data_IF_187653523544
#
_entry.id   IF_187653523544
#
_cell.length_a   1.000
_cell.length_b   1.000
_cell.length_c   1.000
_cell.angle_alpha   90.00
_cell.angle_beta   90.00
_cell.angle_gamma   90.00
#
_symmetry.space_group_name_H-M   'P 1'
#
loop_
_entity.id
_entity.type
_entity.pdbx_description
1 polymer ?
#
# COMPACT_ATOMS: atom_id res chain seq x y z
N UNK A 1 -18.38 4.40 -1.41
CA UNK A 1 -19.71 4.65 -0.41
C UNK A 1 -18.84 4.97 0.67
N UNK A 2 -17.85 5.38 1.26
CA UNK A 2 -17.47 5.60 2.76
C UNK A 2 -17.63 7.31 2.26
N UNK A 3 -17.61 8.14 1.42
CA UNK A 3 -17.98 9.55 1.33
C UNK A 3 -19.40 9.64 1.99
N UNK A 4 -20.47 8.65 1.30
CA UNK A 4 -22.14 8.50 1.71
C UNK A 4 -22.02 8.27 3.07
N UNK A 5 -21.31 7.24 4.35
CA UNK A 5 -21.57 7.22 5.14
C UNK A 5 -20.54 8.10 6.16
N UNK A 6 -20.22 8.98 5.98
CA UNK A 6 -19.58 10.09 6.70
C UNK A 6 -18.49 9.27 7.28
N UNK A 7 -17.59 8.09 6.71
CA UNK A 7 -16.76 7.65 7.91
C UNK A 7 -15.15 9.03 7.50
N UNK A 8 -14.43 8.05 8.65
CA UNK A 8 -13.35 8.86 8.91
C UNK A 8 -12.41 8.19 8.17
N UNK A 9 -12.05 8.29 6.53
CA UNK A 9 -11.02 7.43 5.66
C UNK A 9 -10.09 8.51 5.33
N UNK A 10 -8.87 8.29 5.08
CA UNK A 10 -7.82 8.81 3.57
C UNK A 10 -7.67 7.42 2.77
N UNK A 11 -7.80 8.52 1.45
CA UNK A 11 -7.08 7.71 0.58
C UNK A 11 -6.11 8.39 0.04
N UNK A 12 -5.16 7.14 -0.33
CA UNK A 12 -3.45 7.50 -0.64
C UNK A 12 -3.16 7.38 -1.77
N UNK A 13 -3.15 7.78 -3.24
CA UNK A 13 -3.26 6.85 -3.87
C UNK A 13 -1.65 6.93 -4.36
N UNK A 14 -0.72 6.10 -4.71
CA UNK A 14 0.82 5.99 -5.04
C UNK A 14 1.06 6.03 -6.68
N UNK A 15 1.10 6.70 -7.31
CA UNK A 15 1.20 6.90 -8.43
C UNK A 15 2.63 6.63 -9.58
N UNK A 16 2.24 5.09 -10.39
CA UNK A 16 3.28 4.42 -11.04
C UNK A 16 3.11 3.65 -9.95
N UNK A 17 3.20 3.19 -8.91
CA UNK A 17 3.56 1.89 -8.08
C UNK A 17 2.59 0.51 -8.83
N UNK A 18 3.28 -0.40 -9.08
CA UNK A 18 2.18 -1.88 -8.96
C UNK A 18 1.65 -2.81 -8.25
N UNK A 19 1.02 -4.35 -8.68
CA UNK A 19 0.91 -4.35 -7.64
C UNK A 19 1.97 -5.60 -6.99
N UNK A 20 1.33 -5.72 -5.42
CA UNK A 20 2.64 -6.39 -4.62
C UNK A 20 3.77 -5.36 -4.40
N UNK A 21 3.93 -4.13 -4.55
CA UNK A 21 4.89 -3.49 -4.13
C UNK A 21 5.34 -3.40 -2.64
N UNK A 22 4.57 -4.41 -1.85
CA UNK A 22 5.22 -4.79 -0.41
C UNK A 22 5.85 -5.99 -0.34
N UNK A 23 5.67 -6.68 -1.41
CA UNK A 23 6.16 -8.15 -1.32
C UNK A 23 7.91 -8.19 -1.73
N UNK A 24 8.67 -8.05 -1.13
CA UNK A 24 9.76 -8.33 -1.97
C UNK A 24 10.26 -9.57 -2.68
N UNK A 25 9.75 -10.17 -2.67
CA UNK A 25 9.53 -11.57 -4.11
C UNK A 25 8.79 -11.00 -5.11
N UNK A 26 8.52 -10.15 -5.31
CA UNK A 26 7.20 -9.90 -6.17
C UNK A 26 7.45 -9.87 -7.72
N UNK A 27 8.85 -9.00 -7.71
CA UNK A 27 9.86 -9.25 -8.99
C UNK A 27 10.28 -10.66 -9.13
N UNK A 28 10.59 -11.30 -8.37
CA UNK A 28 10.95 -13.23 -8.73
C UNK A 28 9.57 -14.10 -9.17
N UNK A 29 8.55 -13.23 -8.75
CA UNK A 29 6.83 -13.71 -9.13
C UNK A 29 6.40 -13.29 -10.24
N UNK A 30 7.27 -12.33 -10.85
CA UNK A 30 6.47 -11.45 -12.27
C UNK A 30 7.12 -12.53 -13.03
N UNK A 31 8.38 -13.13 -13.08
CA UNK A 31 9.26 -13.43 -13.80
C UNK A 31 9.05 -14.77 -13.98
N UNK A 32 8.68 -15.74 -12.44
CA UNK A 32 8.42 -17.16 -12.49
C UNK A 32 6.86 -17.20 -13.25
N UNK A 33 5.88 -16.54 -13.14
CA UNK A 33 4.56 -16.73 -13.25
C UNK A 33 4.18 -15.84 -14.31
N UNK A 34 4.90 -15.07 -14.64
CA UNK A 34 4.84 -14.09 -16.25
C UNK A 34 3.59 -13.08 -15.91
N UNK A 35 3.64 -12.59 -14.62
CA UNK A 35 3.07 -11.68 -14.23
C UNK A 35 2.97 -10.18 -14.47
N UNK A 36 3.36 -9.98 -15.35
CA UNK A 36 3.83 -8.44 -15.78
C UNK A 36 3.22 -7.41 -14.44
N UNK A 37 2.29 -7.11 -14.17
CA UNK A 37 1.66 -6.31 -12.98
C UNK A 37 2.27 -6.47 -11.61
N UNK A 38 3.00 -7.07 -11.27
CA UNK A 38 4.05 -7.62 -10.14
C UNK A 38 5.01 -6.71 -10.07
N UNK A 39 5.52 -5.45 -8.91
CA UNK A 39 6.94 -5.24 -9.20
C UNK A 39 6.89 -4.94 -7.18
N UNK A 40 8.27 -4.78 -6.66
CA UNK A 40 8.20 -4.33 -5.42
C UNK A 40 8.69 -3.20 -5.52
N UNK A 41 8.18 -2.22 -4.61
CA UNK A 41 8.35 -0.66 -4.80
C UNK A 41 8.85 -0.69 -3.53
N UNK A 42 10.26 -0.30 -2.82
CA UNK A 42 10.69 -0.08 -1.35
C UNK A 42 9.87 1.22 -1.37
N UNK A 43 10.22 2.55 -1.79
CA UNK A 43 9.46 3.61 -1.61
C UNK A 43 7.84 3.84 -0.74
N UNK A 44 7.18 2.77 -1.84
CA UNK A 44 5.75 2.63 -1.59
C UNK A 44 5.63 1.93 0.03
N UNK A 45 6.28 0.83 -0.38
CA UNK A 45 6.13 -0.01 0.61
C UNK A 45 6.34 0.96 1.97
N UNK A 46 7.75 1.29 2.52
CA UNK A 46 7.92 2.07 3.67
C UNK A 46 6.98 3.32 3.56
N UNK A 47 6.62 4.24 2.85
CA UNK A 47 5.50 4.74 2.89
C UNK A 47 4.24 4.82 3.46
N UNK A 48 3.68 3.21 2.90
CA UNK A 48 2.39 2.55 3.22
C UNK A 48 2.71 2.26 4.71
N UNK A 49 3.50 1.65 4.87
CA UNK A 49 3.58 1.43 6.21
C UNK A 49 3.78 2.60 7.14
N UNK A 50 4.69 3.94 7.15
CA UNK A 50 4.78 4.89 7.60
C UNK A 50 3.40 5.52 8.01
N UNK A 51 2.10 5.57 6.65
CA UNK A 51 0.98 5.98 7.34
C UNK A 51 -0.33 5.23 7.76
N UNK A 52 0.40 3.99 7.81
CA UNK A 52 -0.93 2.66 8.74
C UNK A 52 -0.17 3.56 9.81
N UNK A 53 0.89 3.17 10.58
CA UNK A 53 1.38 3.32 12.16
C UNK A 53 0.93 4.96 12.15
N UNK A 54 0.94 5.84 11.32
CA UNK A 54 0.15 7.25 11.79
C UNK A 54 -1.20 7.28 12.22
N UNK A 55 -2.06 6.45 11.08
CA UNK A 55 -3.30 5.88 11.56
C UNK A 55 -3.71 5.37 12.99
N UNK A 56 -2.93 4.21 13.30
CA UNK A 56 -2.86 3.25 14.21
C UNK A 56 -2.57 4.80 15.64
N UNK A 57 -1.50 5.07 15.48
CA UNK A 57 -1.46 6.05 16.48
C UNK A 57 -2.22 6.94 17.04
N UNK A 58 -3.23 7.70 15.93
CA UNK A 58 -4.17 8.20 15.79
C UNK A 58 -5.36 7.62 16.83
N UNK A 59 -5.64 6.44 16.18
CA UNK A 59 -6.47 5.68 17.01
C UNK A 59 -6.71 5.40 18.45
N UNK A 60 -5.52 4.59 18.47
CA UNK A 60 -5.23 4.37 19.61
C UNK A 60 -4.45 4.66 21.04
N UNK A 61 -3.83 6.00 20.87
CA UNK A 61 -3.13 6.43 21.62
C UNK A 61 -3.99 7.91 22.46
N UNK A 62 -5.58 7.41 22.62
CA UNK A 62 -6.28 8.41 23.14
C UNK A 62 -6.51 7.83 24.87
#
# INVERSE_FOLDING_TARGET
QMTKSNTDFTYINLAGVKHSYTNKQADEFRKKFDIQALEYNKQADERAWSEMRKFFKRIFEQ
#
